data_IF_425354058548
#
_entry.id   IF_425354058548
#
_cell.length_a   1.000
_cell.length_b   1.000
_cell.length_c   1.000
_cell.angle_alpha   90.00
_cell.angle_beta   90.00
_cell.angle_gamma   90.00
#
_symmetry.space_group_name_H-M   'P 1'
#
loop_
_entity.id
_entity.type
_entity.pdbx_description
1 polymer ?
#
# COMPACT_ATOMS: atom_id res chain seq x y z
N UNK A 1 -11.18 -10.28 16.99
CA UNK A 1 -11.26 -9.89 15.61
C UNK A 1 -11.27 -8.37 15.36
N UNK A 2 -10.51 -7.55 14.83
CA UNK A 2 -9.86 -6.34 15.14
C UNK A 2 -10.64 -5.66 13.39
N UNK A 3 -12.05 -5.09 14.17
CA UNK A 3 -13.01 -4.54 12.96
C UNK A 3 -11.71 -2.86 12.85
N UNK A 4 -11.40 -2.88 12.50
CA UNK A 4 -10.42 -1.51 11.83
C UNK A 4 -11.50 -0.58 10.81
N UNK A 5 -12.86 -0.17 11.57
CA UNK A 5 -13.30 0.51 10.82
C UNK A 5 -13.06 1.83 10.96
N UNK A 6 -13.75 2.96 9.81
CA UNK A 6 -13.33 4.38 9.95
C UNK A 6 -13.34 5.09 11.26
N UNK A 7 -14.67 4.33 11.93
CA UNK A 7 -15.16 5.20 13.46
C UNK A 7 -13.69 4.97 14.07
N UNK A 8 -12.85 4.19 14.08
CA UNK A 8 -11.73 3.71 14.97
C UNK A 8 -10.63 4.48 14.61
N UNK A 9 -10.51 4.84 13.51
CA UNK A 9 -9.50 5.67 12.80
C UNK A 9 -9.93 6.97 13.66
N UNK A 10 -11.22 7.71 13.68
CA UNK A 10 -11.18 8.47 13.89
C UNK A 10 -10.80 9.08 15.58
N UNK A 11 -11.52 7.81 15.97
CA UNK A 11 -11.74 7.55 17.47
C UNK A 11 -9.58 8.26 18.06
N UNK A 12 -9.16 6.96 16.92
CA UNK A 12 -7.70 7.11 17.35
C UNK A 12 -6.88 8.30 17.32
N UNK A 13 -7.81 9.19 16.42
CA UNK A 13 -7.40 10.65 15.84
C UNK A 13 -7.39 11.40 17.10
N UNK A 14 -8.53 11.23 17.32
CA UNK A 14 -8.75 12.48 18.70
C UNK A 14 -8.16 11.78 19.71
N UNK A 15 -8.23 10.72 20.16
CA UNK A 15 -7.17 10.63 20.93
C UNK A 15 -5.80 10.79 21.21
N UNK A 16 -5.34 10.82 19.82
CA UNK A 16 -4.19 11.10 19.61
C UNK A 16 -3.78 12.65 20.00
N UNK A 17 -4.27 13.10 19.10
CA UNK A 17 -4.73 14.81 19.72
C UNK A 17 -5.09 15.01 21.03
N UNK A 18 -5.82 14.19 21.91
CA UNK A 18 -5.87 14.49 23.44
C UNK A 18 -4.55 14.21 24.26
N UNK A 19 -4.20 13.50 24.09
CA UNK A 19 -2.70 12.93 24.59
C UNK A 19 -1.54 13.52 24.41
N UNK A 20 -0.88 13.74 22.84
CA UNK A 20 -0.03 14.59 22.44
C UNK A 20 0.11 16.06 21.78
N UNK A 21 -1.89 16.43 21.60
CA UNK A 21 -2.03 17.81 21.65
C UNK A 21 -2.58 18.09 20.16
N UNK A 22 -2.87 18.96 19.64
CA UNK A 22 -3.54 19.30 18.05
C UNK A 22 -2.46 19.50 17.42
N UNK A 23 -1.39 21.01 18.68
CA UNK A 23 -0.58 21.68 18.08
C UNK A 23 0.68 20.95 17.76
N UNK A 24 1.17 19.68 18.51
CA UNK A 24 2.37 18.99 18.70
C UNK A 24 2.43 17.71 17.53
N UNK A 25 0.92 17.33 17.13
CA UNK A 25 0.63 16.17 16.28
C UNK A 25 0.94 16.54 14.55
N UNK A 26 1.39 17.85 14.26
CA UNK A 26 2.05 17.98 12.85
C UNK A 26 3.14 17.92 12.81
N UNK A 27 3.63 18.94 14.11
CA UNK A 27 5.34 19.01 14.28
C UNK A 27 5.94 17.29 14.23
N UNK A 28 5.31 16.46 14.78
CA UNK A 28 5.98 15.30 15.45
C UNK A 28 5.87 14.50 13.71
N UNK A 29 3.99 14.09 13.16
CA UNK A 29 4.57 14.34 11.60
C UNK A 29 5.46 14.64 10.91
N UNK A 30 5.71 15.65 10.74
CA UNK A 30 6.60 16.12 9.87
C UNK A 30 7.91 15.64 10.11
N UNK A 31 8.01 15.67 11.74
CA UNK A 31 9.72 15.09 12.00
C UNK A 31 9.69 13.80 11.69
N UNK A 32 8.86 12.52 11.85
CA UNK A 32 8.94 11.59 11.23
C UNK A 32 8.85 11.74 10.30
N UNK A 33 8.31 12.70 9.28
CA UNK A 33 8.60 12.50 7.47
C UNK A 33 10.04 13.05 7.28
N UNK A 34 10.29 13.85 7.63
CA UNK A 34 11.84 14.09 7.38
C UNK A 34 12.95 12.95 8.01
N UNK A 35 12.45 12.53 8.77
CA UNK A 35 13.25 11.35 9.31
C UNK A 35 13.02 9.96 8.23
N UNK A 36 11.93 9.16 7.76
CA UNK A 36 11.64 8.34 7.04
C UNK A 36 12.37 8.66 5.85
N UNK A 37 12.27 10.44 5.10
CA UNK A 37 13.08 10.50 3.79
C UNK A 37 14.21 10.31 3.60
N UNK A 38 15.20 10.97 5.12
CA UNK A 38 16.55 10.64 5.31
C UNK A 38 17.17 9.07 5.22
N UNK A 39 16.19 8.58 5.71
CA UNK A 39 16.85 7.09 5.90
C UNK A 39 16.11 6.27 4.84
N UNK A 40 15.20 6.94 3.64
CA UNK A 40 15.16 7.10 1.74
C UNK A 40 16.18 7.20 1.57
N UNK A 41 16.60 8.20 1.40
CA UNK A 41 18.17 9.12 1.42
C UNK A 41 19.16 8.14 0.74
N UNK A 42 19.85 7.88 2.40
CA UNK A 42 20.64 7.16 2.43
C UNK A 42 20.61 5.35 1.96
N UNK A 43 19.26 5.15 1.84
CA UNK A 43 19.63 3.62 1.11
C UNK A 43 19.15 3.76 -0.09
N UNK A 44 18.41 4.58 -0.59
CA UNK A 44 19.02 4.72 -2.29
C UNK A 44 20.84 5.22 -2.54
N UNK A 45 21.09 5.77 -1.68
CA UNK A 45 22.66 6.11 -1.43
C UNK A 45 23.75 5.02 -1.74
N UNK A 46 23.10 4.27 -0.77
CA UNK A 46 24.50 3.04 -0.20
C UNK A 46 23.42 2.29 -1.29
N UNK A 47 22.55 1.73 -2.10
CA UNK A 47 22.09 1.36 -3.03
C UNK A 47 22.98 1.64 -4.18
N UNK A 48 23.22 2.99 -4.56
CA UNK A 48 23.88 3.03 -5.60
C UNK A 48 25.27 3.05 -5.39
N UNK A 49 25.97 3.05 -4.44
CA UNK A 49 27.27 2.89 -3.77
C UNK A 49 27.65 1.07 -4.45
N UNK A 50 26.51 0.25 -3.90
CA UNK A 50 26.85 -1.18 -3.62
C UNK A 50 26.02 -1.54 -5.03
N UNK A 51 25.34 -1.14 -5.98
CA UNK A 51 25.40 -1.34 -7.44
C UNK A 51 26.54 -1.21 -8.09
N UNK A 52 27.12 0.38 -8.07
CA UNK A 52 28.95 0.41 -8.37
C UNK A 52 30.03 -0.05 -8.39
N UNK A 53 29.74 -1.10 -6.61
CA UNK A 53 30.94 -1.62 -6.58
C UNK A 53 30.69 -3.11 -6.53
N UNK A 54 29.72 -3.40 -6.27
CA UNK A 54 29.30 -4.97 -6.56
C UNK A 54 28.16 -5.37 -7.13
N UNK A 55 28.35 -4.43 -8.76
CA UNK A 55 27.76 -4.27 -9.93
C UNK A 55 27.75 -6.05 -10.65
N UNK A 56 28.85 -6.11 -10.67
CA UNK A 56 29.34 -8.31 -11.17
C UNK A 56 29.25 -9.15 -10.21
N UNK A 57 29.02 -9.14 -8.91
CA UNK A 57 28.89 -10.16 -7.76
C UNK A 57 27.63 -9.88 -7.46
N UNK A 58 26.93 -8.87 -7.99
CA UNK A 58 25.08 -9.03 -7.61
C UNK A 58 24.69 -9.32 -8.72
N UNK A 59 24.69 -9.61 -10.01
CA UNK A 59 24.55 -10.29 -11.45
C UNK A 59 24.59 -11.70 -11.32
N UNK A 60 25.10 -12.03 -10.26
CA UNK A 60 25.45 -13.69 -10.14
C UNK A 60 24.84 -13.94 -8.78
N UNK A 61 24.16 -13.16 -8.06
CA UNK A 61 23.18 -13.29 -7.08
C UNK A 61 21.44 -13.66 -7.58
N UNK A 62 21.40 -12.56 -8.58
CA UNK A 62 20.26 -12.28 -9.41
C UNK A 62 19.92 -13.14 -10.00
N UNK A 63 21.17 -14.19 -10.44
CA UNK A 63 20.20 -15.28 -11.57
C UNK A 63 19.40 -16.26 -10.55
N UNK A 64 19.98 -16.67 -9.47
CA UNK A 64 18.98 -17.62 -8.34
C UNK A 64 17.92 -16.96 -7.91
N UNK A 65 17.89 -15.54 -7.48
CA UNK A 65 16.91 -14.25 -6.91
C UNK A 65 16.17 -14.25 -7.69
N UNK A 66 16.02 -14.24 -9.04
CA UNK A 66 15.14 -13.74 -10.37
C UNK A 66 14.13 -15.78 -10.38
N UNK A 67 15.48 -16.72 -9.96
CA UNK A 67 14.45 -18.20 -10.08
C UNK A 67 13.93 -18.59 -9.28
N UNK A 68 13.69 -17.68 -7.98
CA UNK A 68 13.01 -17.28 -6.53
C UNK A 68 11.80 -16.79 -6.59
N UNK A 69 12.03 -15.47 -7.60
CA UNK A 69 10.92 -14.59 -7.54
C UNK A 69 10.01 -15.16 -8.50
N UNK A 70 10.03 -15.33 -9.90
CA UNK A 70 9.43 -16.35 -10.40
C UNK A 70 7.98 -16.80 -9.96
N UNK A 71 8.00 -17.96 -9.22
CA UNK A 71 7.09 -18.81 -8.67
C UNK A 71 6.44 -17.94 -7.55
N UNK A 72 7.05 -17.14 -7.06
CA UNK A 72 6.69 -16.00 -5.88
C UNK A 72 5.73 -14.89 -6.16
N UNK A 73 5.91 -14.51 -7.55
CA UNK A 73 4.80 -13.58 -8.23
C UNK A 73 4.07 -14.48 -9.42
N UNK A 74 3.81 -15.74 -9.01
CA UNK A 74 2.66 -16.58 -9.77
C UNK A 74 1.70 -16.53 -8.56
N UNK A 75 2.30 -17.26 -7.18
CA UNK A 75 1.40 -17.36 -5.99
C UNK A 75 1.13 -15.87 -5.79
N UNK A 76 1.19 -14.65 -5.67
CA UNK A 76 1.01 -13.40 -5.72
C UNK A 76 0.01 -13.26 -6.45
N UNK A 77 -0.15 -13.63 -7.79
CA UNK A 77 -1.17 -13.07 -8.81
C UNK A 77 -1.87 -14.11 -8.74
N UNK A 78 -2.08 -15.15 -7.84
CA UNK A 78 -3.39 -15.83 -7.53
C UNK A 78 -4.12 -15.55 -6.12
N UNK A 79 -3.31 -14.71 -5.62
CA UNK A 79 -3.67 -14.11 -3.74
C UNK A 79 -4.37 -12.62 -4.35
N UNK A 80 -3.85 -12.16 -5.36
CA UNK A 80 -4.50 -10.55 -5.42
C UNK A 80 -5.84 -10.57 -6.38
N UNK A 81 -6.66 -11.33 -6.48
CA UNK A 81 -7.42 -11.33 -7.32
C UNK A 81 -8.67 -10.08 -6.40
N UNK A 82 -8.51 -9.77 -5.21
CA UNK A 82 -9.35 -8.74 -4.44
C UNK A 82 -8.93 -7.80 -5.19
N UNK A 83 -7.37 -7.11 -5.18
CA UNK A 83 -6.97 -5.89 -5.73
C UNK A 83 -7.37 -5.63 -7.31
N UNK A 84 -7.86 -6.51 -8.20
CA UNK A 84 -8.44 -6.40 -9.18
C UNK A 84 -10.04 -6.03 -9.25
N UNK A 85 -10.04 -6.41 -8.31
CA UNK A 85 -12.06 -6.33 -8.01
C UNK A 85 -11.99 -4.64 -6.99
N UNK A 86 -11.24 -4.40 -6.42
CA UNK A 86 -11.16 -3.15 -5.77
C UNK A 86 -10.94 -2.20 -6.66
N UNK A 87 -10.25 -2.21 -7.61
CA UNK A 87 -10.09 -1.14 -8.82
C UNK A 87 -10.97 -0.67 -9.66
N UNK A 88 -11.70 -2.15 -9.98
CA UNK A 88 -12.90 -2.46 -10.77
C UNK A 88 -14.07 -1.48 -10.05
N UNK A 89 -14.37 -1.92 -8.86
CA UNK A 89 -15.29 -1.11 -8.20
C UNK A 89 -15.05 0.10 -7.57
N UNK A 90 -13.92 0.56 -7.87
CA UNK A 90 -13.94 1.74 -7.40
C UNK A 90 -13.91 3.19 -8.61
N UNK A 91 -13.18 2.62 -9.48
CA UNK A 91 -13.12 3.13 -10.80
C UNK A 91 -14.40 3.66 -11.18
N UNK A 92 -15.50 2.46 -11.13
CA UNK A 92 -16.68 2.42 -11.64
C UNK A 92 -17.91 3.50 -11.40
N UNK A 93 -18.41 5.05 -11.51
CA UNK A 93 -19.19 5.25 -11.41
C UNK A 93 -21.12 4.33 -10.95
N UNK A 94 -21.58 5.01 -10.16
CA UNK A 94 -22.91 4.08 -9.86
C UNK A 94 -24.18 4.30 -11.28
N UNK A 95 -23.38 4.30 -11.99
CA UNK A 95 -24.84 3.96 -13.41
C UNK A 95 -25.28 2.81 -14.04
N UNK A 96 -24.48 1.82 -13.44
CA UNK A 96 -25.08 0.53 -14.04
C UNK A 96 -26.18 -0.40 -12.73
N UNK A 97 -26.23 0.29 -11.47
CA UNK A 97 -27.06 -0.51 -10.62
C UNK A 97 -28.12 -0.05 -11.08
N UNK A 98 -28.92 1.20 -11.45
CA UNK A 98 -30.13 1.78 -11.34
C UNK A 98 -31.08 0.65 -12.71
N UNK A 99 -30.02 0.51 -13.54
CA UNK A 99 -30.43 -0.24 -15.15
C UNK A 99 -31.53 -1.33 -15.07
N UNK A 100 -31.38 -2.54 -13.73
CA UNK A 100 -31.46 -3.57 -13.39
C UNK A 100 -32.82 -3.56 -12.34
N UNK A 101 -33.02 -2.93 -11.69
CA UNK A 101 -34.38 -3.10 -10.60
C UNK A 101 -35.58 -2.20 -11.21
N UNK A 102 -35.82 -2.42 -12.42
CA UNK A 102 -36.74 -1.99 -13.02
C UNK A 102 -37.55 -3.15 -14.35
N UNK A 103 -38.07 -4.06 -14.35
CA UNK A 103 -39.58 -4.04 -15.20
C UNK A 103 -39.65 -5.77 -14.56
N UNK A 104 -41.39 -5.63 -14.51
CA UNK A 104 -41.72 -7.32 -13.83
C UNK A 104 -42.46 -7.79 -14.90
N UNK A 105 -42.87 -9.13 -14.21
CA UNK A 105 -44.04 -10.01 -14.52
C UNK A 105 -45.21 -9.96 -15.99
N UNK A 106 -44.94 -11.39 -16.24
CA UNK A 106 -45.67 -11.90 -17.39
C UNK A 106 -45.60 -12.45 -18.43
N UNK A 107 -45.65 -13.77 -18.77
CA UNK A 107 -46.38 -14.86 -18.69
C UNK A 107 -46.02 -15.88 -18.76
#
# INVERSE_FOLDING_TARGET
MFDLGFEKIVVLLVAALFILGPERLPGAAASLGRAIRKVKEFTAEAGRQVRDEVGPDLDELRAPLAELRAPLQELRALRDPRRALVKHLLDDPPAAAAAHATAPTER
#
